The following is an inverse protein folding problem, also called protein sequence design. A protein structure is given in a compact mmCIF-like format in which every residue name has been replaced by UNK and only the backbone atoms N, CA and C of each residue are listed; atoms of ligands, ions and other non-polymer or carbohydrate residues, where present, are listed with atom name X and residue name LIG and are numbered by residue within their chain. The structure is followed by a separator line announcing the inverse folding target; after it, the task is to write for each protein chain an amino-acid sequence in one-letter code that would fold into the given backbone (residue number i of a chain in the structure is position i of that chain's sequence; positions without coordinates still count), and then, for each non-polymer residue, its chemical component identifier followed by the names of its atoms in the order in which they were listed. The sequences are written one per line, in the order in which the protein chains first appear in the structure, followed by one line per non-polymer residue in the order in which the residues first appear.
data_IF_110557968346
#
_entry.id   IF_110557968346
#
_cell.length_a   1.000
_cell.length_b   1.000
_cell.length_c   1.000
_cell.angle_alpha   90.00
_cell.angle_beta   90.00
_cell.angle_gamma   90.00
#
_symmetry.space_group_name_H-M   'P 1'
#
loop_
_entity.id
_entity.type
_entity.pdbx_description
1 polymer ?
#
# COMPACT_ATOMS: atom_id res chain seq x y z
N UNK A 1 -28.41 -0.46 -10.21
CA UNK A 1 -27.33 -0.60 -10.34
C UNK A 1 -26.92 -0.68 -8.88
N UNK A 2 -25.81 -1.63 -8.41
CA UNK A 2 -25.49 -1.26 -6.83
C UNK A 2 -24.29 -0.46 -7.10
N UNK A 3 -24.05 0.90 -6.09
CA UNK A 3 -23.12 1.37 -5.85
C UNK A 3 -22.38 0.59 -5.18
N UNK A 4 -21.18 0.54 -5.86
CA UNK A 4 -20.19 -0.12 -4.73
C UNK A 4 -18.86 1.05 -4.13
N UNK A 5 -18.95 0.81 -2.79
CA UNK A 5 -18.18 1.85 -2.26
C UNK A 5 -16.57 1.53 -2.17
N UNK A 6 -15.75 2.94 -2.27
CA UNK A 6 -14.02 2.40 -2.72
C UNK A 6 -13.59 1.34 -1.81
N UNK A 7 -14.39 0.95 -0.74
CA UNK A 7 -13.30 0.30 0.63
C UNK A 7 -13.76 -1.07 0.36
N UNK A 8 -14.81 -1.01 -0.61
CA UNK A 8 -15.61 -2.67 -0.47
C UNK A 8 -14.96 -3.22 -2.32
N UNK A 9 -15.19 -1.85 -2.74
CA UNK A 9 -13.87 -2.10 -4.31
C UNK A 9 -12.50 -2.58 -4.15
N UNK A 10 -12.03 -2.28 -3.18
CA UNK A 10 -10.44 -2.40 -2.86
C UNK A 10 -10.67 -4.08 -2.02
N UNK A 11 -11.21 -4.39 -1.12
CA UNK A 11 -11.40 -5.69 -0.54
C UNK A 11 -11.43 -6.56 -1.45
N UNK A 12 -12.55 -6.20 -2.58
CA UNK A 12 -13.09 -7.10 -3.49
C UNK A 12 -12.00 -7.31 -4.60
N UNK A 13 -11.06 -6.43 -4.51
CA UNK A 13 -10.22 -6.22 -5.82
C UNK A 13 -8.65 -7.46 -5.02
N UNK A 14 -8.46 -6.93 -3.90
CA UNK A 14 -7.91 -8.03 -3.10
C UNK A 14 -7.79 -9.29 -3.22
N UNK A 15 -9.09 -9.97 -2.54
CA UNK A 15 -9.70 -11.07 -2.92
C UNK A 15 -9.28 -11.97 -4.24
N UNK A 16 -9.73 -11.05 -5.12
CA UNK A 16 -9.30 -11.22 -6.59
C UNK A 16 -7.74 -11.89 -7.16
N UNK A 17 -7.05 -10.72 -6.24
CA UNK A 17 -5.91 -11.38 -6.59
C UNK A 17 -5.24 -11.87 -6.20
N UNK A 18 -5.73 -12.51 -4.88
CA UNK A 18 -5.60 -14.44 -4.16
C UNK A 18 -6.02 -15.43 -4.88
N UNK A 19 -6.93 -15.18 -5.97
CA UNK A 19 -7.24 -16.23 -6.34
C UNK A 19 -6.51 -17.10 -8.00
N UNK A 20 -6.47 -17.92 -7.94
CA UNK A 20 -5.36 -19.21 -8.24
C UNK A 20 -5.94 -18.76 -9.44
N UNK A 21 -4.77 -18.56 -10.98
CA UNK A 21 -4.76 -18.44 -12.07
C UNK A 21 -3.73 -18.92 -12.80
N UNK A 22 -4.57 -20.52 -13.21
CA UNK A 22 -3.72 -21.38 -14.70
C UNK A 22 -3.19 -20.29 -15.85
N UNK A 23 -1.93 -20.18 -16.14
CA UNK A 23 -1.40 -20.38 -17.46
C UNK A 23 -0.92 -21.72 -17.72
N UNK A 24 -1.54 -21.94 -19.01
CA UNK A 24 -1.87 -22.72 -20.08
C UNK A 24 -0.16 -23.18 -20.25
N UNK A 25 0.73 -24.58 -20.33
CA UNK A 25 0.60 -25.46 -20.30
C UNK A 25 1.66 -26.04 -19.36
N UNK A 26 1.18 -26.17 -18.32
CA UNK A 26 2.76 -26.87 -17.69
C UNK A 26 3.10 -26.14 -16.70
N UNK A 27 2.82 -25.44 -16.37
CA UNK A 27 3.36 -24.25 -14.92
C UNK A 27 2.69 -24.90 -13.78
N UNK A 28 3.27 -24.35 -12.63
CA UNK A 28 2.64 -24.34 -11.28
C UNK A 28 1.68 -23.33 -11.00
N UNK A 29 0.59 -23.94 -10.36
CA UNK A 29 -0.47 -22.24 -10.20
C UNK A 29 -0.23 -20.89 -9.80
N UNK A 30 -0.32 -19.75 -10.39
CA UNK A 30 0.50 -18.73 -9.67
C UNK A 30 -0.92 -18.54 -9.11
N UNK A 31 -1.34 -16.90 -8.35
CA UNK A 31 -2.17 -15.95 -8.59
C UNK A 31 -2.53 -15.09 -9.28
N UNK A 32 -3.67 -14.62 -9.48
CA UNK A 32 -3.92 -13.34 -10.56
C UNK A 32 -3.07 -12.11 -10.08
N UNK A 33 -2.49 -11.67 -8.43
CA UNK A 33 -1.76 -10.82 -8.29
C UNK A 33 -0.10 -11.28 -9.17
N UNK A 34 0.16 -12.97 -9.11
CA UNK A 34 1.57 -12.69 -9.54
C UNK A 34 1.74 -13.14 -11.23
N UNK A 35 0.01 -13.17 -11.53
CA UNK A 35 0.01 -13.18 -13.47
C UNK A 35 0.21 -11.37 -13.31
N UNK A 36 -0.58 -10.76 -13.00
CA UNK A 36 -0.46 -9.06 -13.05
C UNK A 36 0.71 -8.92 -13.23
N UNK A 37 1.53 -9.22 -11.79
CA UNK A 37 3.47 -8.72 -11.59
C UNK A 37 3.93 -9.19 -13.30
N UNK A 38 3.81 -10.23 -13.50
CA UNK A 38 4.46 -10.78 -15.01
C UNK A 38 4.00 -10.29 -16.08
N UNK A 39 3.06 -9.41 -16.12
CA UNK A 39 2.39 -9.11 -17.11
C UNK A 39 3.44 -7.74 -16.86
N UNK A 40 2.89 -7.01 -16.05
CA UNK A 40 3.87 -5.61 -15.84
C UNK A 40 5.05 -5.41 -16.14
N UNK A 41 5.65 -6.75 -15.90
CA UNK A 41 7.26 -6.82 -16.07
C UNK A 41 7.48 -7.02 -17.63
N UNK A 42 6.08 -7.98 -18.57
CA UNK A 42 6.71 -7.69 -19.88
C UNK A 42 6.23 -6.77 -20.69
N UNK A 43 5.18 -5.73 -19.98
CA UNK A 43 5.11 -4.62 -20.87
C UNK A 43 6.02 -3.32 -20.24
N UNK A 44 7.15 -3.94 -19.20
CA UNK A 44 7.90 -2.27 -19.26
C UNK A 44 9.23 -3.10 -19.75
N UNK A 45 9.62 -4.73 -20.38
CA UNK A 45 10.96 -5.19 -20.71
C UNK A 45 10.44 -4.95 -22.65
N UNK A 46 8.92 -4.56 -23.12
CA UNK A 46 8.43 -5.29 -24.10
C UNK A 46 8.50 -6.63 -24.56
N UNK A 47 7.04 -7.17 -24.82
CA UNK A 47 7.18 -8.49 -25.20
C UNK A 47 6.61 -8.82 -26.86
N UNK A 48 7.05 -10.12 -27.29
CA UNK A 48 6.02 -10.32 -28.45
C UNK A 48 5.13 -11.70 -28.40
N UNK A 49 4.03 -11.51 -28.72
CA UNK A 49 2.81 -12.69 -28.56
C UNK A 49 2.10 -13.25 -30.12
N UNK A 50 1.96 -14.02 -30.20
CA UNK A 50 0.81 -14.79 -30.90
C UNK A 50 -0.42 -14.43 -30.78
N UNK A 51 -1.33 -13.69 -31.95
CA UNK A 51 -2.59 -13.57 -32.05
C UNK A 51 -3.09 -14.41 -33.15
N UNK A 52 -4.06 -15.39 -32.98
CA UNK A 52 -4.57 -15.24 -33.85
C UNK A 52 -5.67 -14.15 -34.49
N UNK A 53 -5.28 -14.06 -35.84
CA UNK A 53 -6.08 -12.82 -36.25
C UNK A 53 -6.52 -13.33 -37.74
N UNK A 54 -8.02 -13.85 -37.75
CA UNK A 54 -8.75 -14.09 -39.32
C UNK A 54 -8.32 -15.49 -39.48
N UNK A 55 -8.02 -16.46 -38.68
CA UNK A 55 -7.25 -17.49 -38.82
C UNK A 55 -5.95 -17.91 -39.07
N UNK A 56 -5.35 -17.09 -38.99
CA UNK A 56 -3.45 -17.27 -39.07
C UNK A 56 -2.93 -16.53 -37.75
N UNK A 57 -2.05 -17.36 -37.88
CA UNK A 57 -1.00 -16.40 -36.18
C UNK A 57 -0.69 -15.61 -36.87
N UNK A 58 -0.18 -14.38 -36.06
CA UNK A 58 0.01 -13.52 -36.48
C UNK A 58 1.25 -13.08 -34.73
N UNK A 59 2.47 -13.13 -35.39
CA UNK A 59 3.54 -12.17 -34.31
C UNK A 59 3.35 -10.87 -33.89
N UNK A 60 2.86 -10.30 -33.04
CA UNK A 60 2.46 -9.04 -32.40
C UNK A 60 3.51 -8.52 -31.35
N UNK A 61 4.32 -7.44 -31.43
CA UNK A 61 5.58 -6.81 -31.04
C UNK A 61 5.13 -5.66 -30.28
N UNK A 62 5.22 -5.97 -28.70
CA UNK A 62 4.50 -4.71 -27.92
C UNK A 62 5.66 -4.25 -27.19
N UNK A 63 5.67 -2.98 -27.89
CA UNK A 63 7.20 -2.23 -27.17
C UNK A 63 7.24 -1.61 -25.78
N UNK A 64 8.43 -1.98 -25.16
CA UNK A 64 8.58 -1.47 -23.88
C UNK A 64 7.35 0.21 -23.53
N UNK A 65 6.42 -0.09 -22.39
CA UNK A 65 5.82 0.98 -22.54
C UNK A 65 6.49 2.20 -20.82
N UNK A 66 6.90 3.17 -21.35
CA UNK A 66 7.31 3.53 -20.56
C UNK A 66 6.58 4.01 -19.01
N UNK A 67 5.06 3.88 -18.63
CA UNK A 67 4.34 4.02 -17.69
C UNK A 67 4.76 3.00 -16.74
N UNK A 68 4.95 1.89 -17.76
CA UNK A 68 5.22 0.43 -16.72
C UNK A 68 6.35 0.43 -16.26
N UNK A 69 7.30 0.89 -17.46
CA UNK A 69 8.94 1.05 -16.59
C UNK A 69 8.67 2.09 -15.25
N UNK A 70 7.84 2.92 -15.19
CA UNK A 70 8.22 4.52 -14.10
C UNK A 70 7.43 3.49 -13.07
N UNK A 71 6.64 3.00 -13.39
CA UNK A 71 4.87 1.92 -11.95
C UNK A 71 6.38 1.10 -11.32
N UNK A 72 7.11 0.41 -12.27
CA UNK A 72 8.12 -0.30 -11.66
C UNK A 72 9.60 0.02 -11.10
N UNK A 73 10.05 0.90 -11.21
CA UNK A 73 10.93 1.84 -10.32
C UNK A 73 10.44 2.34 -9.31
N UNK A 74 8.81 2.28 -9.10
CA UNK A 74 8.20 3.24 -7.79
C UNK A 74 8.02 2.21 -6.93
N UNK A 75 7.60 0.92 -7.54
CA UNK A 75 7.42 -0.20 -6.46
C UNK A 75 8.81 -0.53 -6.04
N UNK A 76 9.63 -0.89 -6.85
CA UNK A 76 11.02 -0.68 -6.35
C UNK A 76 12.01 0.16 -5.25
N UNK A 77 11.76 1.22 -5.72
CA UNK A 77 12.44 2.17 -4.63
C UNK A 77 11.34 2.52 -3.66
N UNK A 78 10.27 1.69 -3.19
CA UNK A 78 9.13 2.13 -2.09
C UNK A 78 8.14 3.18 -2.15
N UNK A 79 8.26 3.80 -3.31
CA UNK A 79 7.76 5.21 -3.96
C UNK A 79 6.62 5.17 -4.06
N UNK A 80 5.53 5.67 -3.00
CA UNK A 80 3.84 5.60 -3.07
C UNK A 80 3.37 6.82 -4.10
N UNK A 81 3.03 6.24 -5.14
CA UNK A 81 2.65 7.24 -5.89
C UNK A 81 1.60 8.54 -4.89
N UNK A 82 2.05 9.84 -5.09
CA UNK A 82 1.29 10.68 -4.59
C UNK A 82 0.44 11.25 -4.85
N UNK A 83 0.19 11.32 -6.15
CA UNK A 83 -1.14 11.38 -7.28
C UNK A 83 -2.69 10.95 -7.13
N UNK A 84 -2.25 10.56 -5.67
CA UNK A 84 -3.97 10.46 -4.60
C UNK A 84 -4.42 11.48 -4.52
N UNK A 85 -4.19 12.55 -4.99
CA UNK A 85 -4.47 14.27 -4.80
C UNK A 85 -5.32 14.53 -5.51
N UNK A 86 -6.79 14.33 -5.36
CA UNK A 86 -7.71 14.82 -5.70
C UNK A 86 -9.02 13.73 -6.33
N UNK A 87 -9.89 13.01 -6.18
CA UNK A 87 -11.24 12.70 -6.43
C UNK A 87 -11.67 11.78 -5.20
N UNK A 88 -13.14 12.08 -4.59
CA UNK A 88 -13.67 11.54 -3.57
C UNK A 88 -13.14 11.12 -2.29
N UNK A 89 -13.00 12.49 -1.44
CA UNK A 89 -13.36 12.53 -0.40
C UNK A 89 -13.21 13.94 -0.01
N UNK A 90 -13.87 15.21 0.18
CA UNK A 90 -13.72 16.44 0.50
C UNK A 90 -13.44 16.67 2.24
N UNK A 91 -12.04 15.32 2.32
CA UNK A 91 -12.40 15.88 4.14
C UNK A 91 -10.74 15.09 4.00
N UNK A 92 -9.87 14.93 3.69
CA UNK A 92 -8.50 13.84 3.85
C UNK A 92 -7.88 15.15 3.51
N UNK A 93 -7.34 15.83 4.37
CA UNK A 93 -6.13 16.47 4.92
C UNK A 93 -4.51 16.05 4.16
N UNK A 94 -4.07 17.09 3.52
CA UNK A 94 -2.92 16.36 2.47
C UNK A 94 -1.74 16.07 2.98
N UNK A 95 -0.88 14.77 2.82
CA UNK A 95 -0.14 13.80 3.89
C UNK A 95 1.05 14.56 4.29
N UNK A 96 1.62 16.04 3.94
CA UNK A 96 2.32 16.86 5.11
C UNK A 96 1.68 17.31 6.01
N UNK A 97 0.22 17.67 6.08
CA UNK A 97 -0.52 17.78 6.95
C UNK A 97 -0.67 16.89 8.49
N UNK A 98 -0.73 15.77 7.92
CA UNK A 98 -0.43 14.00 8.63
C UNK A 98 0.55 14.17 9.61
N UNK A 99 1.52 14.29 8.58
CA UNK A 99 2.94 14.04 9.02
C UNK A 99 3.36 14.92 10.58
N UNK A 100 2.42 16.51 10.21
CA UNK A 100 3.37 18.07 11.66
C UNK A 100 1.87 17.03 12.37
N UNK A 101 0.81 16.47 12.48
CA UNK A 101 0.23 16.15 13.63
C UNK A 101 1.16 14.93 13.67
N UNK A 102 1.65 13.56 12.80
CA UNK A 102 2.12 12.59 13.61
C UNK A 102 3.32 13.06 14.67
N UNK A 103 4.01 14.28 14.40
CA UNK A 103 5.00 15.07 14.33
C UNK A 103 4.49 15.64 16.15
N UNK A 104 3.59 16.48 15.83
CA UNK A 104 3.09 16.74 17.49
C UNK A 104 2.68 16.07 18.53
N UNK A 105 1.63 14.70 18.01
CA UNK A 105 1.38 13.96 18.78
C UNK A 105 2.60 13.28 19.89
N UNK A 106 3.54 13.26 19.08
CA UNK A 106 5.02 12.55 19.52
C UNK A 106 5.60 13.31 20.39
N UNK A 107 5.80 15.15 19.98
CA UNK A 107 6.01 15.78 20.75
C UNK A 107 5.41 15.48 22.30
N UNK A 108 4.11 16.02 22.18
CA UNK A 108 2.72 15.95 23.53
C UNK A 108 2.99 14.55 23.96
N UNK A 109 2.94 13.59 23.73
CA UNK A 109 3.29 12.17 24.55
C UNK A 109 4.45 12.36 25.17
N UNK A 110 5.86 12.36 24.28
CA UNK A 110 6.49 12.64 24.95
C UNK A 110 6.54 13.89 26.18
N UNK A 111 6.23 14.62 25.89
CA UNK A 111 6.25 16.20 27.26
C UNK A 111 5.17 15.72 28.33
N UNK A 112 3.74 14.50 28.30
CA UNK A 112 3.20 14.35 29.05
C UNK A 112 4.62 13.05 29.56
N UNK A 113 4.75 12.11 29.25
CA UNK A 113 5.80 10.97 29.99
C UNK A 113 6.57 11.66 30.88
N UNK A 114 7.49 12.77 30.26
CA UNK A 114 8.23 13.46 31.26
C UNK A 114 7.69 14.07 32.32
N UNK A 115 6.79 15.30 32.26
CA UNK A 115 6.09 15.57 33.39
C UNK A 115 5.33 14.19 34.73
N UNK A 116 4.92 13.20 33.70
CA UNK A 116 4.73 11.85 34.74
C UNK A 116 5.80 11.51 35.38
N UNK A 117 6.93 11.67 34.92
CA UNK A 117 8.06 10.91 35.73
C UNK A 117 8.53 11.96 36.77
N UNK A 118 8.56 13.28 36.08
CA UNK A 118 9.02 14.47 37.26
C UNK A 118 7.64 14.28 38.65
N UNK A 119 6.54 13.58 38.09
CA UNK A 119 5.66 13.85 39.68
C UNK A 119 5.45 12.52 40.58
N UNK A 120 6.15 11.85 40.17
CA UNK A 120 6.58 10.06 40.99
C UNK A 120 7.69 10.37 42.10
N UNK A 121 8.45 11.76 42.39
CA UNK A 121 9.92 11.65 42.83
C UNK A 121 9.51 12.74 44.41
N UNK A 122 7.98 13.18 44.43
CA UNK A 122 7.80 13.92 45.21
C UNK A 122 7.25 13.36 46.84
N UNK A 123 6.81 12.08 46.91
CA UNK A 123 6.27 12.34 48.12
C UNK A 123 7.16 11.25 49.09
N UNK A 124 7.17 11.61 50.03
CA UNK A 124 7.84 11.22 51.43
C UNK A 124 7.28 10.32 52.05
N UNK A 125 8.12 8.85 52.28
CA UNK A 125 7.13 7.89 52.56
C UNK A 125 6.59 8.68 54.36
N UNK A 126 5.55 8.15 54.40
CA UNK A 126 4.52 8.06 55.52
C UNK A 126 5.54 7.35 56.83
N UNK A 127 5.94 8.03 57.78
CA UNK A 127 6.54 7.59 58.95
C UNK A 127 5.52 6.89 59.76
N UNK A 128 4.93 5.72 60.24
CA UNK A 128 3.69 5.54 61.02
C UNK A 128 4.56 5.40 62.68
N UNK A 129 4.40 6.28 63.14
CA UNK A 129 4.83 6.04 64.50
C UNK A 129 4.02 4.96 65.21
N UNK A 130 4.40 4.46 66.01
CA UNK A 130 3.68 3.10 66.66
C UNK A 130 4.04 3.91 68.14
N UNK A 131 2.76 3.87 68.19
CA UNK A 131 2.34 4.63 69.87
C UNK A 131 2.80 3.31 70.85
N UNK A 132 3.26 3.35 71.95
CA UNK A 132 3.57 2.19 72.99
C UNK A 132 1.99 1.91 73.85
#
# INVERSE_FOLDING_TARGET
MASWSPKQLTRYLERLAEEMHTVEDGGDAISKAEALATLLWNKALGYREQVLKGGEWVEVNHPPESWAIHLVYDRLEGRVNTNDKGKDTGNERPIHEKVAEIAKARLNSAAEAAANAKGRTGRPPKIIKKEG
#
